data_IF_655014530709
#
_entry.id   IF_655014530709
#
_cell.length_a   1.000
_cell.length_b   1.000
_cell.length_c   1.000
_cell.angle_alpha   90.00
_cell.angle_beta   90.00
_cell.angle_gamma   90.00
#
_symmetry.space_group_name_H-M   'P 1'
#
loop_
_entity.id
_entity.type
_entity.pdbx_description
1 polymer ?
#
# COMPACT_ATOMS: atom_id res chain seq x y z
N UNK A 1 4.23 -14.56 -25.42
CA UNK A 1 3.23 -14.25 -24.18
C UNK A 1 4.14 -13.30 -24.15
N UNK A 2 3.08 -11.62 -23.69
CA UNK A 2 4.04 -10.70 -23.06
C UNK A 2 3.80 -9.98 -21.97
N UNK A 3 4.21 -10.60 -20.82
CA UNK A 3 3.80 -10.24 -19.52
C UNK A 3 4.76 -8.94 -19.48
N UNK A 4 3.48 -7.68 -19.28
CA UNK A 4 3.34 -6.38 -19.45
C UNK A 4 3.06 -5.59 -18.40
N UNK A 5 4.04 -5.26 -17.44
CA UNK A 5 3.60 -4.30 -16.34
C UNK A 5 3.88 -5.33 -15.26
N UNK A 6 4.84 -5.11 -14.12
CA UNK A 6 5.12 -6.12 -13.09
C UNK A 6 4.91 -4.94 -12.03
N UNK A 7 3.83 -4.62 -11.37
CA UNK A 7 3.66 -3.52 -10.64
C UNK A 7 4.66 -3.58 -9.22
N UNK A 8 4.81 -2.66 -8.44
CA UNK A 8 6.34 -2.18 -7.67
C UNK A 8 6.17 -3.57 -6.41
N UNK A 9 6.58 -3.87 -6.54
CA UNK A 9 6.87 -5.10 -4.98
C UNK A 9 7.67 -4.43 -3.94
N UNK A 10 6.82 -4.23 -3.11
CA UNK A 10 7.97 -3.33 -2.02
C UNK A 10 7.62 -4.45 -0.41
N UNK A 11 8.67 -4.82 -0.35
CA UNK A 11 8.76 -6.06 1.11
C UNK A 11 9.73 -5.09 1.80
N UNK A 12 8.85 -5.37 3.36
CA UNK A 12 9.37 -4.64 4.21
C UNK A 12 9.65 -5.47 5.16
N UNK A 13 10.92 -5.83 5.56
CA UNK A 13 11.59 -6.82 6.60
C UNK A 13 12.23 -6.16 8.01
N UNK A 14 12.43 -4.94 8.22
CA UNK A 14 12.96 -4.39 9.60
C UNK A 14 11.36 -4.64 10.44
N UNK A 15 12.40 -5.12 11.88
CA UNK A 15 11.31 -4.91 12.73
C UNK A 15 11.16 -2.97 13.25
N UNK A 16 10.25 -3.16 14.35
CA UNK A 16 9.38 -1.70 14.32
C UNK A 16 8.47 -1.05 13.96
N UNK A 17 8.17 0.51 13.92
CA UNK A 17 7.14 1.08 13.01
C UNK A 17 7.82 1.67 11.17
N UNK A 18 6.97 1.27 11.04
CA UNK A 18 7.76 1.56 9.18
C UNK A 18 6.60 2.55 8.77
N UNK A 19 6.70 3.08 7.29
CA UNK A 19 6.17 3.71 6.79
C UNK A 19 6.17 4.12 5.28
N UNK A 20 5.35 3.57 4.43
CA UNK A 20 5.16 2.86 2.81
C UNK A 20 4.75 4.32 2.57
N UNK A 21 5.10 5.89 2.45
CA UNK A 21 4.65 7.09 2.08
C UNK A 21 4.36 6.83 0.12
N UNK A 22 2.99 7.68 0.17
CA UNK A 22 2.69 7.74 -1.22
C UNK A 22 2.68 9.48 -1.68
N UNK A 23 3.10 9.79 -2.45
CA UNK A 23 3.68 11.25 -2.88
C UNK A 23 2.45 11.51 -4.13
N UNK A 24 2.18 12.15 -4.18
CA UNK A 24 1.56 12.93 -5.53
C UNK A 24 2.71 13.32 -6.43
N UNK A 25 3.50 13.94 -5.92
CA UNK A 25 4.53 14.32 -6.56
C UNK A 25 5.57 13.86 -7.36
N UNK A 26 5.08 11.87 -7.37
CA UNK A 26 5.85 10.90 -7.90
C UNK A 26 5.20 11.18 -9.25
N UNK A 27 4.01 11.33 -9.35
CA UNK A 27 3.14 11.39 -11.00
C UNK A 27 2.76 10.28 -10.97
N UNK A 28 1.83 9.09 -10.24
CA UNK A 28 1.30 7.75 -10.43
C UNK A 28 0.41 7.96 -11.15
N UNK A 29 0.82 6.79 -12.41
CA UNK A 29 -0.60 6.57 -13.46
C UNK A 29 -1.72 5.81 -12.92
N UNK A 30 -2.81 6.56 -13.66
CA UNK A 30 -4.52 5.49 -13.45
C UNK A 30 -4.08 4.16 -13.84
N UNK A 31 -4.24 3.08 -13.07
CA UNK A 31 -4.28 1.61 -13.66
C UNK A 31 -2.50 1.46 -12.72
N UNK A 32 -1.59 1.98 -12.44
CA UNK A 32 -0.57 1.62 -11.96
C UNK A 32 -0.92 0.86 -10.52
N UNK A 33 0.20 -0.40 -10.25
CA UNK A 33 -0.30 -1.13 -9.08
C UNK A 33 1.13 -0.92 -8.58
N UNK A 34 1.03 -0.94 -6.84
CA UNK A 34 1.89 -0.84 -5.86
C UNK A 34 1.59 -2.18 -4.87
N UNK A 35 2.69 -3.41 -4.49
CA UNK A 35 2.27 -4.60 -4.10
C UNK A 35 2.86 -4.46 -3.04
N UNK A 36 2.28 -4.51 -1.61
CA UNK A 36 2.95 -4.36 -0.51
C UNK A 36 3.09 -5.68 0.24
N UNK A 37 4.04 -6.16 0.83
CA UNK A 37 4.00 -7.05 2.21
C UNK A 37 4.94 -6.85 3.17
N UNK A 38 4.04 -7.02 4.74
CA UNK A 38 4.99 -6.28 6.20
C UNK A 38 5.43 -8.08 6.27
N UNK A 39 6.65 -8.18 5.80
CA UNK A 39 7.56 -9.55 6.00
C UNK A 39 8.22 -9.51 7.05
N UNK A 40 7.89 -8.39 8.36
CA UNK A 40 9.06 -7.79 9.01
C UNK A 40 8.18 -9.09 10.52
N UNK A 41 9.33 -9.33 11.43
CA UNK A 41 8.68 -10.28 12.62
C UNK A 41 7.89 -9.52 13.55
N UNK A 42 8.16 -8.27 13.70
CA UNK A 42 7.11 -7.19 14.13
C UNK A 42 7.32 -5.71 13.78
N UNK A 43 6.05 -4.50 14.09
CA UNK A 43 5.87 -3.29 14.05
C UNK A 43 5.13 -3.52 12.48
N UNK A 44 4.35 -2.67 12.70
CA UNK A 44 3.49 -2.44 11.53
C UNK A 44 3.90 -1.37 10.43
N UNK A 45 3.32 -1.42 9.45
CA UNK A 45 3.37 -0.23 8.44
C UNK A 45 2.09 0.43 7.97
N UNK A 46 2.26 1.51 8.31
CA UNK A 46 1.34 2.61 7.63
C UNK A 46 2.06 2.91 6.63
N UNK A 47 0.09 2.56 5.50
CA UNK A 47 0.25 3.86 4.21
C UNK A 47 -0.11 5.00 4.44
N UNK A 48 1.02 5.78 4.21
CA UNK A 48 0.94 7.37 4.12
C UNK A 48 0.46 7.97 2.98
N UNK A 49 -0.09 8.80 2.75
CA UNK A 49 0.00 9.87 1.77
C UNK A 49 -0.27 11.11 2.00
N UNK A 50 0.60 11.38 0.47
CA UNK A 50 0.64 13.44 0.49
C UNK A 50 -0.10 14.13 -1.16
N UNK A 51 -0.82 14.47 -0.66
CA UNK A 51 -1.80 14.82 -1.95
C UNK A 51 -2.63 13.54 -2.68
N UNK A 52 -2.59 12.68 -2.23
CA UNK A 52 -3.08 10.87 -2.52
C UNK A 52 -4.32 10.82 -1.58
N UNK A 53 -5.81 10.59 -1.82
CA UNK A 53 -6.81 9.90 -1.14
C UNK A 53 -6.47 8.52 -1.48
N UNK A 54 -6.17 7.62 -0.29
CA UNK A 54 -6.27 6.35 0.25
C UNK A 54 -7.46 5.93 0.55
N UNK A 55 -8.25 4.89 -0.16
CA UNK A 55 -9.43 4.29 0.60
C UNK A 55 -9.08 2.79 0.79
N UNK A 56 -9.38 2.78 2.17
CA UNK A 56 -8.74 1.80 3.09
C UNK A 56 -9.78 0.64 2.49
N UNK A 57 -9.78 -1.04 2.69
CA UNK A 57 -10.68 -1.77 2.93
C UNK A 57 -12.00 -1.58 3.22
N UNK A 58 -12.58 -2.04 3.26
CA UNK A 58 -14.21 -1.91 4.01
C UNK A 58 -13.84 -2.64 5.36
N UNK A 59 -13.66 -1.43 6.27
CA UNK A 59 -13.71 -2.01 7.93
C UNK A 59 -12.56 -2.30 8.26
N UNK A 60 -11.89 -1.83 7.41
CA UNK A 60 -10.23 -1.95 7.81
C UNK A 60 -8.94 -0.48 7.63
N UNK A 61 -7.94 -0.35 7.84
CA UNK A 61 -7.29 0.52 8.14
C UNK A 61 -6.18 1.06 6.89
N UNK A 62 -5.51 2.31 7.13
CA UNK A 62 -4.47 2.12 6.43
C UNK A 62 -2.91 1.36 6.70
N UNK A 63 -3.38 0.53 7.77
CA UNK A 63 -1.64 0.06 8.67
C UNK A 63 -2.15 -1.36 8.80
N UNK A 64 -0.80 -2.02 8.28
CA UNK A 64 -0.15 -3.58 7.77
C UNK A 64 0.13 -3.92 8.97
N UNK A 65 -0.19 -5.13 9.65
CA UNK A 65 0.40 -6.04 10.77
C UNK A 65 1.47 -6.49 9.83
N UNK A 66 2.15 -6.96 10.50
CA UNK A 66 3.04 -8.39 10.40
C UNK A 66 2.24 -9.67 9.90
N UNK A 67 2.61 -9.67 8.59
CA UNK A 67 2.15 -10.99 8.04
C UNK A 67 1.08 -10.47 6.63
N UNK A 68 0.57 -9.03 7.18
CA UNK A 68 -0.24 -8.54 5.83
C UNK A 68 0.51 -8.58 4.47
N UNK A 69 -0.66 -8.33 3.74
CA UNK A 69 -0.47 -7.71 2.23
C UNK A 69 -1.51 -7.34 1.64
N UNK A 70 -1.22 -6.22 0.88
CA UNK A 70 -2.25 -5.25 -0.12
C UNK A 70 -1.48 -4.79 -0.83
N UNK A 71 -2.80 -4.58 -1.92
CA UNK A 71 -2.20 -4.08 -3.50
C UNK A 71 -2.48 -2.62 -3.12
N UNK A 72 -1.95 -1.68 -3.98
CA UNK A 72 -2.46 -0.09 -4.12
C UNK A 72 -2.72 0.28 -5.29
N UNK A 73 -4.25 0.07 -6.03
CA UNK A 73 -4.49 0.32 -7.16
C UNK A 73 -4.57 1.80 -7.16
N UNK A 74 -4.06 2.76 -8.19
CA UNK A 74 -4.42 4.20 -8.45
C UNK A 74 -5.71 4.14 -9.55
N UNK A 75 -6.57 4.86 -9.11
CA UNK A 75 -7.63 5.10 -9.92
C UNK A 75 -7.42 6.23 -10.61
N UNK A 76 -7.12 7.70 -10.31
CA UNK A 76 -6.90 8.54 -10.82
C UNK A 76 -5.13 9.05 -10.25
N UNK A 77 -4.90 10.16 -10.28
CA UNK A 77 -3.42 10.66 -10.20
C UNK A 77 -3.61 11.32 -8.57
N UNK A 78 -4.79 11.25 -8.35
CA UNK A 78 -4.69 11.63 -6.86
C UNK A 78 -5.21 10.59 -6.28
N UNK A 79 -5.99 9.76 -6.27
CA UNK A 79 -6.80 9.12 -5.93
C UNK A 79 -6.66 7.30 -5.93
N UNK A 80 -6.61 6.30 -5.32
CA UNK A 80 -6.26 5.03 -5.24
C UNK A 80 -6.61 4.21 -4.05
N UNK A 81 -6.99 2.47 -4.14
CA UNK A 81 -7.69 1.86 -3.65
C UNK A 81 -6.71 1.11 -2.97
N UNK A 82 -7.05 0.67 -1.73
CA UNK A 82 -6.26 -0.25 -0.81
C UNK A 82 -6.70 -1.75 -1.10
N UNK A 83 -6.29 -3.12 -1.62
CA UNK A 83 -7.08 -4.14 -1.64
C UNK A 83 -6.11 -5.12 -0.96
N UNK A 84 -6.46 -5.56 0.25
CA UNK A 84 -5.73 -6.89 1.02
C UNK A 84 -6.16 -7.32 2.65
N UNK A 85 -4.91 -7.27 3.42
CA UNK A 85 -5.46 -7.55 4.30
C UNK A 85 -4.95 -6.07 5.48
N UNK A 86 -5.50 -5.67 5.97
CA UNK A 86 -5.22 -4.08 7.35
C UNK A 86 -5.23 -4.46 8.24
N UNK A 87 -5.10 -3.63 9.40
CA UNK A 87 -5.63 -3.66 10.91
C UNK A 87 -7.50 -3.07 10.57
N UNK A 88 -8.48 -3.65 11.65
CA UNK A 88 -9.67 -3.51 11.91
C UNK A 88 -9.64 -2.20 12.22
N UNK A 89 -10.38 -1.59 11.62
CA UNK A 89 -11.28 0.33 12.01
C UNK A 89 -12.24 0.00 13.35
N UNK A 90 -11.62 0.55 14.80
CA UNK A 90 -12.38 1.01 15.71
C UNK A 90 -14.09 0.72 15.79
#
# INVERSE_FOLDING_TARGET
MALTDVGSYLRFTAAGAKACTFDVATGFTTGQEVHIANRSASGNVTLSATGITLSPPKGGTLVLAPGDTVTVKFVGTASADVFGSTEAAP
#
